data_IF_627894827520
#
_entry.id   IF_627894827520
#
_cell.length_a   1.000
_cell.length_b   1.000
_cell.length_c   1.000
_cell.angle_alpha   90.00
_cell.angle_beta   90.00
_cell.angle_gamma   90.00
#
_symmetry.space_group_name_H-M   'P 1'
#
loop_
_entity.id
_entity.type
_entity.pdbx_description
1 polymer ?
#
# COMPACT_ATOMS: atom_id res chain seq x y z
N UNK A 1 -2.36 -4.79 17.59
CA UNK A 1 -2.02 -6.29 16.34
C UNK A 1 -1.65 -7.24 17.06
N UNK A 2 -2.47 -8.47 17.56
CA UNK A 2 -2.75 -9.39 18.17
C UNK A 2 -4.24 -9.56 17.14
N UNK A 3 -5.20 -8.55 17.34
CA UNK A 3 -6.26 -9.14 16.45
C UNK A 3 -5.94 -9.19 15.05
N UNK A 4 -5.50 -8.36 14.73
CA UNK A 4 -5.18 -8.12 12.89
C UNK A 4 -4.32 -9.52 12.80
N UNK A 5 -3.65 -10.09 13.55
CA UNK A 5 -2.86 -11.17 12.87
C UNK A 5 -3.58 -12.42 13.13
N UNK A 6 -4.67 -13.04 13.99
CA UNK A 6 -5.34 -13.58 14.44
C UNK A 6 -6.47 -13.46 12.64
N UNK A 7 -7.10 -12.07 12.32
CA UNK A 7 -7.82 -11.67 11.51
C UNK A 7 -6.98 -12.30 9.88
N UNK A 8 -5.91 -11.53 9.68
CA UNK A 8 -4.45 -11.77 8.77
C UNK A 8 -4.83 -13.67 8.84
N UNK A 9 -4.80 -14.49 9.58
CA UNK A 9 -4.72 -16.01 9.62
C UNK A 9 -6.20 -16.43 9.21
N UNK A 10 -7.02 -15.72 9.26
CA UNK A 10 -8.34 -16.34 8.56
C UNK A 10 -8.74 -15.65 7.09
N UNK A 11 -7.68 -14.76 6.64
CA UNK A 11 -8.22 -14.21 5.57
C UNK A 11 -6.76 -15.45 4.10
N UNK A 12 -5.76 -15.88 5.02
CA UNK A 12 -5.03 -16.55 4.46
C UNK A 12 -5.93 -18.15 3.75
N UNK A 13 -6.76 -18.43 5.03
CA UNK A 13 -7.59 -19.96 5.11
C UNK A 13 -8.89 -19.33 4.00
N UNK A 14 -9.82 -18.33 3.90
CA UNK A 14 -10.28 -17.81 3.23
C UNK A 14 -9.95 -17.28 1.68
N UNK A 15 -8.76 -16.89 1.75
CA UNK A 15 -8.68 -16.96 0.01
C UNK A 15 -8.44 -15.52 -0.10
N UNK A 16 -9.26 -14.07 0.54
CA UNK A 16 -10.06 -13.42 0.21
C UNK A 16 -9.51 -11.95 1.10
N UNK A 17 -9.27 -11.17 0.60
CA UNK A 17 -8.73 -9.79 0.52
C UNK A 17 -9.93 -9.06 1.49
N UNK A 18 -9.77 -8.21 2.59
CA UNK A 18 -10.64 -7.45 3.32
C UNK A 18 -10.35 -6.12 4.00
N UNK A 19 -11.40 -4.84 4.01
CA UNK A 19 -10.76 -4.03 4.97
C UNK A 19 -11.61 -3.69 6.35
N UNK A 20 -10.86 -4.04 7.46
CA UNK A 20 -11.50 -4.27 8.81
C UNK A 20 -11.03 -3.07 9.27
N UNK A 21 -12.00 -2.17 10.10
CA UNK A 21 -12.22 -1.06 11.59
C UNK A 21 -11.43 -1.30 12.52
N UNK A 22 -10.59 -1.17 13.40
CA UNK A 22 -10.31 -1.24 14.73
C UNK A 22 -10.26 0.48 15.40
N UNK A 23 -11.18 -0.06 16.61
CA UNK A 23 -11.28 1.37 17.77
C UNK A 23 -10.10 0.72 18.88
N UNK A 24 -9.44 1.70 18.52
CA UNK A 24 -8.28 1.83 19.60
C UNK A 24 -9.18 3.02 20.78
N UNK A 25 -10.18 2.38 21.11
CA UNK A 25 -10.42 3.35 22.15
C UNK A 25 -9.99 2.44 23.96
N UNK A 26 -9.90 2.40 24.97
CA UNK A 26 -9.36 1.74 25.83
C UNK A 26 -10.73 0.89 26.17
N UNK A 27 -10.83 -0.22 25.63
CA UNK A 27 -10.93 -1.73 26.55
C UNK A 27 -10.57 -1.83 27.50
N UNK A 28 -11.17 -2.67 28.21
CA UNK A 28 -11.03 -2.53 29.97
C UNK A 28 -10.82 -3.72 30.19
N UNK A 29 -9.34 -4.28 28.95
CA UNK A 29 -8.63 -6.06 29.26
C UNK A 29 -7.52 -5.20 29.46
N UNK A 30 -7.04 -5.62 30.67
CA UNK A 30 -5.93 -5.06 31.27
C UNK A 30 -4.47 -4.66 30.58
N UNK A 31 -3.73 -3.45 30.44
CA UNK A 31 -2.89 -2.97 30.53
C UNK A 31 -1.18 -3.46 29.17
N UNK A 32 -1.85 -2.42 28.28
CA UNK A 32 -0.29 -1.72 27.80
C UNK A 32 -0.54 -0.93 26.22
N UNK A 33 -0.51 0.40 27.06
CA UNK A 33 0.36 1.58 26.17
C UNK A 33 0.32 2.04 25.20
N UNK A 34 -1.52 2.22 25.08
CA UNK A 34 -2.22 3.02 24.05
C UNK A 34 -2.44 3.80 24.65
N UNK A 35 -2.08 5.25 24.91
CA UNK A 35 -2.02 7.02 25.40
C UNK A 35 -3.05 7.37 24.27
N UNK A 36 -2.91 6.88 22.73
CA UNK A 36 -3.57 7.89 21.87
C UNK A 36 -4.77 7.48 20.62
N UNK A 37 -5.77 7.65 21.67
CA UNK A 37 -7.06 7.44 20.80
C UNK A 37 -7.39 7.18 19.88
N UNK A 38 -8.11 6.85 18.60
CA UNK A 38 -8.91 6.68 17.42
C UNK A 38 -9.24 5.36 16.65
N UNK A 39 -9.53 5.56 15.52
CA UNK A 39 -10.01 4.64 14.85
C UNK A 39 -9.06 4.39 13.38
N UNK A 40 -8.45 3.31 13.22
CA UNK A 40 -7.83 2.53 12.21
C UNK A 40 -8.65 1.60 11.21
N UNK A 41 -8.30 1.90 9.84
CA UNK A 41 -8.77 0.72 9.09
C UNK A 41 -7.63 0.43 8.36
N UNK A 42 -7.15 -1.00 7.99
CA UNK A 42 -6.78 -2.05 7.99
C UNK A 42 -7.13 -2.95 6.85
N UNK A 43 -6.51 -2.27 5.60
CA UNK A 43 -6.56 -3.38 4.39
C UNK A 43 -5.74 -4.14 4.48
N UNK A 44 -6.37 -5.65 4.14
CA UNK A 44 -5.74 -6.93 4.16
C UNK A 44 -5.85 -7.39 3.01
N UNK A 45 -4.87 -7.89 2.03
CA UNK A 45 -4.88 -8.15 0.96
C UNK A 45 -4.40 -9.61 0.81
N UNK A 46 -4.97 -10.39 0.61
CA UNK A 46 -4.78 -11.96 0.20
C UNK A 46 -3.79 -11.85 -0.95
N UNK A 47 -2.57 -12.32 -1.17
CA UNK A 47 -1.90 -12.64 -2.29
C UNK A 47 -1.61 -14.10 -2.45
N UNK A 48 -2.34 -14.50 -3.58
CA UNK A 48 -1.83 -16.03 -3.75
C UNK A 48 -0.69 -16.43 -4.81
N UNK A 49 -0.07 -17.02 -4.22
CA UNK A 49 1.33 -17.39 -4.97
C UNK A 49 1.41 -17.80 -6.29
N UNK A 50 0.82 -18.96 -6.49
CA UNK A 50 0.48 -19.77 -7.34
C UNK A 50 -0.20 -18.72 -8.70
N UNK A 51 -0.57 -17.92 -8.94
CA UNK A 51 -1.06 -16.55 -9.68
C UNK A 51 0.27 -15.70 -10.32
N UNK A 52 0.81 -16.45 -11.63
CA UNK A 52 1.53 -15.82 -12.33
C UNK A 52 1.53 -14.12 -12.08
N UNK A 53 0.76 -13.66 -12.39
CA UNK A 53 0.22 -12.30 -12.17
C UNK A 53 0.76 -10.97 -11.21
N UNK A 54 0.44 -12.26 -10.08
CA UNK A 54 1.11 -11.62 -8.81
C UNK A 54 2.47 -11.93 -8.51
N UNK A 55 3.07 -12.74 -8.93
CA UNK A 55 4.94 -12.70 -8.84
C UNK A 55 5.13 -11.66 -9.87
N UNK A 56 4.84 -11.10 -11.13
CA UNK A 56 5.15 -10.61 -11.72
C UNK A 56 4.96 -9.07 -11.11
N UNK A 57 3.86 -8.69 -10.61
CA UNK A 57 3.43 -7.66 -9.91
C UNK A 57 4.44 -6.89 -8.67
N UNK A 58 4.99 -8.56 -7.54
CA UNK A 58 6.14 -8.05 -7.07
C UNK A 58 6.97 -7.88 -7.48
N UNK A 59 7.71 -8.50 -8.28
CA UNK A 59 9.07 -8.37 -9.23
C UNK A 59 9.24 -6.69 -9.60
N UNK A 60 8.08 -6.50 -10.67
CA UNK A 60 7.73 -5.30 -11.03
C UNK A 60 7.86 -4.48 -9.27
N UNK A 61 7.82 -3.77 -8.40
CA UNK A 61 7.83 -3.94 -7.01
C UNK A 61 9.15 -3.08 -6.89
N UNK A 62 9.92 -5.03 -6.48
CA UNK A 62 11.14 -5.26 -6.20
C UNK A 62 12.02 -4.29 -7.30
N UNK A 63 11.66 -4.28 -8.08
CA UNK A 63 13.01 -3.59 -9.27
C UNK A 63 12.68 -2.28 -9.46
N UNK A 64 11.12 -1.57 -8.88
CA UNK A 64 11.55 -0.59 -8.39
C UNK A 64 12.33 0.38 -7.71
N UNK A 65 12.65 -0.67 -6.55
CA UNK A 65 13.31 0.06 -5.28
C UNK A 65 14.97 0.04 -5.64
N UNK A 66 15.08 -0.66 -7.04
CA UNK A 66 16.68 -0.66 -7.42
C UNK A 66 16.92 0.49 -8.48
N UNK A 67 16.13 1.32 -8.46
CA UNK A 67 15.75 2.69 -9.85
C UNK A 67 16.04 3.65 -8.82
N UNK A 68 16.92 5.01 -9.01
CA UNK A 68 17.08 5.91 -8.65
C UNK A 68 15.65 7.19 -9.38
N UNK A 69 14.27 6.48 -9.17
CA UNK A 69 13.80 7.15 -9.82
C UNK A 69 12.19 7.38 -8.64
N UNK A 70 11.76 8.37 -9.03
CA UNK A 70 10.31 8.22 -7.87
C UNK A 70 9.16 7.29 -8.52
N UNK A 71 8.80 6.54 -7.77
CA UNK A 71 7.77 5.39 -7.71
C UNK A 71 6.74 5.26 -6.84
N UNK A 72 5.29 5.47 -7.60
CA UNK A 72 4.54 5.39 -6.48
C UNK A 72 3.45 3.80 -6.50
N UNK A 73 3.87 2.83 -5.49
CA UNK A 73 2.10 2.32 -5.35
C UNK A 73 1.17 2.20 -5.23
N UNK A 74 0.16 2.17 -5.93
CA UNK A 74 -1.00 2.27 -6.20
C UNK A 74 -2.31 1.19 -5.87
N UNK A 75 -3.01 1.35 -5.09
CA UNK A 75 -4.21 0.44 -4.56
C UNK A 75 -5.77 0.71 -4.73
N UNK A 76 -6.27 0.07 -5.88
CA UNK A 76 -7.74 0.25 -6.13
C UNK A 76 -8.15 -0.45 -4.91
N UNK A 77 -9.27 0.38 -4.03
CA UNK A 77 -9.76 0.23 -2.71
C UNK A 77 -11.43 -0.02 -3.05
N UNK A 78 -11.87 0.29 -4.44
CA UNK A 78 -13.09 0.48 -4.46
C UNK A 78 -13.66 -0.90 -4.29
N UNK A 79 -13.26 -2.04 -4.91
CA UNK A 79 -13.38 -3.73 -4.32
C UNK A 79 -12.65 -4.55 -3.16
N UNK A 80 -12.70 -4.08 -1.97
CA UNK A 80 -11.82 -4.52 -1.21
C UNK A 80 -11.27 -6.00 -0.60
N UNK A 81 -12.49 -6.79 -1.32
CA UNK A 81 -12.52 -8.22 -1.36
C UNK A 81 -11.13 -8.46 -2.47
N UNK A 82 -10.97 -7.75 -3.65
CA UNK A 82 -10.16 -8.15 -4.40
C UNK A 82 -8.59 -7.34 -4.40
N UNK A 83 -7.32 -7.92 -4.71
CA UNK A 83 -6.36 -7.52 -4.88
C UNK A 83 -5.70 -6.98 -5.86
N UNK A 84 -5.96 -5.89 -6.24
CA UNK A 84 -5.89 -4.63 -7.07
C UNK A 84 -4.93 -3.57 -7.40
N UNK A 85 -3.53 -3.70 -7.48
CA UNK A 85 -2.57 -2.78 -6.84
C UNK A 85 -1.57 -2.76 -8.54
N UNK A 86 -0.93 -1.55 -8.04
CA UNK A 86 0.27 -1.39 -9.71
C UNK A 86 1.28 -0.46 -9.23
N UNK A 87 1.81 -0.19 -9.83
CA UNK A 87 3.26 0.36 -9.79
C UNK A 87 3.19 1.66 -10.59
N UNK A 88 3.67 2.86 -10.17
CA UNK A 88 3.57 4.08 -11.47
C UNK A 88 5.01 4.66 -11.25
N UNK A 89 5.67 4.64 -12.17
CA UNK A 89 6.72 5.41 -12.63
C UNK A 89 6.37 6.76 -13.58
N UNK A 90 7.53 7.59 -13.87
CA UNK A 90 7.32 8.14 -15.34
C UNK A 90 8.26 7.37 -16.15
N UNK A 91 8.74 6.83 -15.94
CA UNK A 91 9.70 5.89 -17.38
C UNK A 91 8.78 4.75 -17.73
N UNK A 92 8.13 4.30 -16.55
CA UNK A 92 7.87 3.14 -17.20
C UNK A 92 5.69 3.02 -17.48
N UNK A 93 5.44 4.65 -16.79
CA UNK A 93 4.24 4.60 -17.03
C UNK A 93 3.43 4.03 -15.49
N UNK A 94 2.18 3.46 -15.57
CA UNK A 94 1.29 2.46 -14.87
C UNK A 94 1.40 1.22 -15.45
N UNK A 95 1.76 0.25 -14.34
CA UNK A 95 1.65 -1.07 -14.49
C UNK A 95 0.71 -2.11 -13.44
N UNK A 96 0.42 -2.90 -13.70
CA UNK A 96 -0.62 -3.84 -12.73
C UNK A 96 -2.23 -3.39 -12.39
N UNK A 97 -2.35 -2.40 -12.85
CA UNK A 97 -3.71 -1.64 -12.81
C UNK A 97 -4.24 -1.87 -14.32
N UNK A 98 -5.53 -2.13 -14.65
CA UNK A 98 -6.30 -1.92 -16.14
C UNK A 98 -7.18 -0.50 -15.59
N UNK A 99 -6.28 0.86 -15.62
CA UNK A 99 -6.79 2.04 -15.84
C UNK A 99 -5.75 3.33 -16.44
N UNK A 100 -6.10 3.82 -17.19
CA UNK A 100 -5.00 4.56 -17.85
C UNK A 100 -4.58 5.44 -16.06
N UNK A 101 -2.78 6.22 -16.61
CA UNK A 101 -2.22 6.88 -15.96
C UNK A 101 -2.89 8.42 -15.67
N UNK A 102 -3.20 8.87 -16.68
CA UNK A 102 -3.58 10.19 -16.38
C UNK A 102 -4.28 10.83 -15.85
N UNK A 103 -5.57 9.97 -15.17
CA UNK A 103 -6.62 10.56 -14.42
C UNK A 103 -6.26 10.53 -13.29
N UNK A 104 -5.17 9.36 -13.35
CA UNK A 104 -4.44 9.00 -11.61
C UNK A 104 -3.61 10.26 -11.95
N UNK A 105 -3.07 11.24 -12.19
CA UNK A 105 -2.27 12.14 -12.00
C UNK A 105 -2.19 12.98 -10.43
N UNK A 106 -3.14 12.76 -10.06
CA UNK A 106 -3.25 13.71 -8.20
C UNK A 106 -2.59 12.40 -7.54
N UNK A 107 -2.59 11.29 -7.71
CA UNK A 107 -2.13 10.44 -6.84
C UNK A 107 -0.56 10.33 -6.80
N UNK A 108 -0.34 10.89 -7.61
CA UNK A 108 1.45 10.70 -7.34
C UNK A 108 2.30 12.00 -6.45
N UNK A 109 1.44 12.21 -5.66
CA UNK A 109 2.21 12.60 -4.05
C UNK A 109 3.13 12.58 -3.53
N UNK A 110 4.09 13.51 -2.67
CA UNK A 110 4.81 13.38 -2.04
C UNK A 110 5.11 12.43 -0.63
N UNK A 111 3.27 12.30 -0.34
CA UNK A 111 2.58 11.38 0.80
C UNK A 111 1.89 10.61 0.20
N UNK A 112 1.39 9.43 1.06
CA UNK A 112 0.00 8.67 0.88
C UNK A 112 -1.21 9.83 0.81
N UNK A 113 -1.77 9.39 -0.19
CA UNK A 113 -3.31 9.91 -0.12
C UNK A 113 -3.99 8.91 -0.56
N UNK A 114 -5.02 8.99 -0.32
CA UNK A 114 -6.16 8.18 -0.65
C UNK A 114 -7.20 9.32 -1.34
N UNK A 115 -7.93 9.10 -2.60
CA UNK A 115 -9.11 9.88 -3.37
C UNK A 115 -9.85 8.93 -4.03
N UNK A 116 -11.30 10.00 -4.43
CA UNK A 116 -12.02 9.05 -5.46
C UNK A 116 -11.78 9.72 -6.70
N UNK A 117 -11.52 8.76 -7.77
CA UNK A 117 -10.98 9.29 -9.13
C UNK A 117 -11.99 8.44 -10.10
N UNK A 118 -13.33 9.14 -10.92
CA UNK A 118 -13.73 8.76 -11.41
C UNK A 118 -14.66 7.29 -11.23
N UNK A 119 -15.71 7.83 -10.02
CA UNK A 119 -15.97 6.70 -8.87
C UNK A 119 -15.00 5.80 -8.04
N UNK A 120 -13.89 5.10 -8.53
CA UNK A 120 -13.18 4.42 -8.17
C UNK A 120 -12.49 5.20 -6.76
N UNK A 121 -11.91 4.05 -5.69
CA UNK A 121 -11.36 4.50 -4.65
C UNK A 121 -10.04 4.32 -4.82
N UNK A 122 -9.06 4.96 -4.37
CA UNK A 122 -7.96 4.61 -4.80
C UNK A 122 -6.92 5.27 -3.31
N UNK A 123 -6.01 4.46 -3.10
CA UNK A 123 -5.25 4.66 -2.45
C UNK A 123 -3.63 4.64 -3.04
N UNK A 124 -2.48 5.67 -3.11
CA UNK A 124 -1.00 5.97 -2.86
C UNK A 124 -0.61 6.61 -2.62
N UNK A 125 0.97 5.61 -2.61
CA UNK A 125 2.15 6.12 -1.38
C UNK A 125 3.55 6.25 -2.16
N UNK A 126 4.40 7.09 -1.99
CA UNK A 126 5.65 7.11 -2.47
C UNK A 126 6.41 5.83 -2.27
N UNK A 127 7.05 5.02 -3.13
CA UNK A 127 7.52 3.44 -2.92
C UNK A 127 9.05 4.22 -2.65
N UNK A 128 9.22 4.81 -3.77
CA UNK A 128 10.72 5.61 -4.32
C UNK A 128 10.39 7.27 -4.33
N UNK A 129 11.37 7.42 -3.11
CA UNK A 129 11.84 9.18 -3.74
C UNK A 129 13.18 9.12 -3.77
N UNK A 130 13.28 9.63 -5.21
CA UNK A 130 14.80 9.37 -5.63
C UNK A 130 15.35 11.15 -5.44
N UNK A 131 16.74 10.82 -4.64
CA UNK A 131 16.90 11.95 -4.48
C UNK A 131 18.48 11.74 -3.81
N UNK A 132 19.03 12.78 -3.65
CA UNK A 132 20.91 12.71 -3.19
C UNK A 132 20.80 13.21 -2.23
N UNK A 133 21.75 12.48 -1.35
CA UNK A 133 22.33 13.19 -0.21
C UNK A 133 23.79 13.53 -0.10
N UNK A 134 24.18 15.24 -0.26
CA UNK A 134 25.84 15.38 -0.61
C UNK A 134 25.98 15.74 0.71
N UNK A 135 26.96 14.82 1.27
CA UNK A 135 27.93 14.88 1.82
C UNK A 135 29.18 16.36 1.89
N UNK A 136 29.36 17.30 2.50
CA UNK A 136 30.38 17.96 2.60
C UNK A 136 31.38 17.87 3.85
N UNK A 137 32.80 16.72 3.41
CA UNK A 137 33.34 16.96 5.20
C UNK A 137 33.20 15.56 5.63
N UNK A 138 33.84 14.96 5.51
CA UNK A 138 34.01 12.99 6.18
C UNK A 138 35.18 12.72 7.33
N UNK A 139 35.57 14.09 7.63
CA UNK A 139 36.89 13.44 8.01
C UNK A 139 36.35 12.75 9.76
N UNK A 140 37.04 12.01 10.43
CA UNK A 140 37.08 11.18 11.35
C UNK A 140 36.58 11.67 12.08
#
# INVERSE_FOLDING_TARGET
EHRAEGLAAKILDEKRSRLEGFVLARNEVEDLGMICGGEVKVHFQFVAANESANLARVEAIVAGFSRDEDAWLVTDLTDASAWNMGLFSRSQGLSGLAVPAEPLAPLWASRAVQMEIAGRRYYSEPLVRAGRVVIFGGGH
#
